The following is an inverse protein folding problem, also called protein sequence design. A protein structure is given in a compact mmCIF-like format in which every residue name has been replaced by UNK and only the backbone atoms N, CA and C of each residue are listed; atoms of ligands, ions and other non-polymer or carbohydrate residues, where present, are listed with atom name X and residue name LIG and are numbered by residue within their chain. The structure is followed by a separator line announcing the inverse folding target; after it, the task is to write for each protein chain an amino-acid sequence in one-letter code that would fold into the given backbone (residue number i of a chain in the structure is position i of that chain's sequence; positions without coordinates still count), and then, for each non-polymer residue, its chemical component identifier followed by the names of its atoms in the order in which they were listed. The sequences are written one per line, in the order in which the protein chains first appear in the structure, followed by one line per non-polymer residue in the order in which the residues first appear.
data_IF_231269943408
#
_entry.id   IF_231269943408
#
_cell.length_a   1.000
_cell.length_b   1.000
_cell.length_c   1.000
_cell.angle_alpha   90.00
_cell.angle_beta   90.00
_cell.angle_gamma   90.00
#
_symmetry.space_group_name_H-M   'P 1'
#
loop_
_entity.id
_entity.type
_entity.pdbx_description
1 polymer ?
#
# COMPACT_ATOMS: atom_id res chain seq x y z
N UNK A 1 29.24 -26.17 1.05
CA UNK A 1 28.25 -26.97 0.87
C UNK A 1 27.58 -26.31 2.04
N UNK A 2 27.97 -26.02 3.30
CA UNK A 2 26.59 -24.77 4.34
C UNK A 2 26.14 -23.78 4.19
N UNK A 3 27.08 -23.26 2.76
CA UNK A 3 26.21 -21.68 2.61
C UNK A 3 24.84 -21.66 1.60
N UNK A 4 24.65 -23.07 0.77
CA UNK A 4 23.13 -22.63 0.22
C UNK A 4 21.98 -22.71 1.34
N UNK A 5 22.48 -24.03 2.24
CA UNK A 5 21.36 -24.74 3.12
C UNK A 5 21.10 -23.36 3.94
N UNK A 6 21.94 -22.70 4.55
CA UNK A 6 21.65 -21.49 5.22
C UNK A 6 21.33 -20.20 4.91
N UNK A 7 21.52 -19.53 3.63
CA UNK A 7 20.68 -19.14 2.55
C UNK A 7 19.30 -19.32 2.52
N UNK A 8 18.78 -20.80 2.50
CA UNK A 8 17.53 -21.12 2.53
C UNK A 8 16.53 -21.39 3.61
N UNK A 9 17.96 -21.66 4.82
CA UNK A 9 16.76 -21.75 6.17
C UNK A 9 16.45 -19.92 6.57
N UNK A 10 17.49 -19.13 6.57
CA UNK A 10 17.38 -17.27 6.38
C UNK A 10 15.91 -17.26 5.46
N UNK A 11 15.91 -18.07 4.25
CA UNK A 11 14.74 -16.70 3.27
C UNK A 11 13.85 -17.26 3.56
N UNK A 12 13.50 -18.94 4.42
CA UNK A 12 12.33 -19.20 4.60
C UNK A 12 11.67 -19.05 5.95
N UNK A 13 12.95 -18.80 6.79
CA UNK A 13 12.53 -17.82 8.31
C UNK A 13 11.69 -16.33 7.73
N UNK A 14 12.37 -15.77 7.10
CA UNK A 14 11.96 -14.38 6.47
C UNK A 14 10.39 -14.54 5.81
N UNK A 15 10.37 -15.37 5.16
CA UNK A 15 8.74 -15.66 4.41
C UNK A 15 7.99 -15.83 5.68
N UNK A 16 8.55 -16.88 6.78
CA UNK A 16 7.46 -17.15 7.90
C UNK A 16 7.39 -15.96 8.78
N UNK A 17 8.15 -15.09 8.90
CA UNK A 17 8.16 -14.10 9.71
C UNK A 17 7.08 -12.77 8.94
N UNK A 18 7.06 -12.85 7.94
CA UNK A 18 6.15 -11.70 6.97
C UNK A 18 4.96 -12.39 7.08
N UNK A 19 4.65 -13.41 7.35
CA UNK A 19 3.41 -14.70 7.08
C UNK A 19 2.87 -14.07 8.99
N UNK A 20 3.46 -14.71 9.49
CA UNK A 20 3.08 -14.39 11.25
C UNK A 20 2.97 -12.81 11.49
N UNK A 21 3.74 -11.56 10.71
CA UNK A 21 3.11 -10.60 10.96
C UNK A 21 1.72 -10.51 11.14
N UNK A 22 1.14 -9.50 11.27
CA UNK A 22 -0.55 -8.52 12.30
C UNK A 22 -0.22 -7.62 11.04
N UNK A 23 -0.69 -7.34 10.23
CA UNK A 23 -0.66 -5.58 9.45
C UNK A 23 -0.99 -4.98 10.09
N UNK A 24 -0.79 -3.63 9.97
CA UNK A 24 -0.85 -2.62 10.69
C UNK A 24 -1.47 -1.31 9.84
N UNK A 25 -2.74 -0.36 10.12
CA UNK A 25 -3.04 0.67 9.24
C UNK A 25 -2.70 1.94 10.11
N UNK A 26 -1.53 2.70 9.35
CA UNK A 26 -1.44 4.35 10.10
C UNK A 26 -2.26 4.95 9.63
N UNK A 27 -2.50 6.07 10.12
CA UNK A 27 -3.46 7.22 9.58
C UNK A 27 -2.25 8.67 10.17
N UNK A 28 -1.86 9.68 9.45
CA UNK A 28 -1.77 10.88 9.86
C UNK A 28 -2.35 12.04 10.88
N UNK A 29 -1.82 11.80 11.95
CA UNK A 29 -2.65 12.39 13.24
C UNK A 29 -2.87 14.02 12.84
N UNK A 30 -1.55 14.46 12.48
CA UNK A 30 -1.47 16.02 12.16
C UNK A 30 -1.29 17.13 13.18
N UNK A 31 -0.29 15.63 13.61
CA UNK A 31 0.36 16.39 15.37
C UNK A 31 1.88 16.13 15.27
N UNK A 32 2.68 17.20 15.77
CA UNK A 32 3.86 17.18 15.64
C UNK A 32 4.39 15.79 16.24
N UNK A 33 3.62 15.15 17.06
CA UNK A 33 4.23 13.88 17.65
C UNK A 33 3.21 12.94 18.21
N UNK A 34 2.67 11.78 18.46
CA UNK A 34 3.49 10.86 17.35
C UNK A 34 2.73 11.35 16.33
N UNK A 35 3.53 10.97 15.21
CA UNK A 35 2.61 11.43 13.99
C UNK A 35 2.17 10.78 13.13
N UNK A 36 2.05 9.15 13.55
CA UNK A 36 1.65 8.45 13.03
C UNK A 36 0.52 7.49 14.13
N UNK A 37 -1.23 7.43 14.04
CA UNK A 37 -1.51 6.61 14.80
C UNK A 37 -2.10 5.10 14.16
N UNK A 38 -1.02 4.19 14.90
CA UNK A 38 -1.53 2.82 14.41
C UNK A 38 -3.06 2.30 14.81
N UNK A 39 -3.65 1.40 14.14
CA UNK A 39 -4.19 0.31 14.25
C UNK A 39 -4.06 -0.88 13.59
N UNK A 40 -4.82 -2.02 13.85
CA UNK A 40 -5.07 -3.29 13.57
C UNK A 40 -5.61 -3.77 11.90
N UNK A 41 -4.71 -3.79 10.99
CA UNK A 41 -5.71 -3.73 9.56
C UNK A 41 -6.65 -5.33 9.45
N UNK A 42 -7.80 -5.10 9.90
CA UNK A 42 -8.74 -6.24 10.02
C UNK A 42 -9.20 -6.63 8.77
N UNK A 43 -9.23 -5.92 7.88
CA UNK A 43 -9.66 -6.28 6.67
C UNK A 43 -9.56 -7.55 5.81
N UNK A 44 -10.61 -7.92 5.83
CA UNK A 44 -10.95 -9.26 5.07
C UNK A 44 -10.86 -9.87 3.84
N UNK A 45 -10.23 -8.58 2.93
CA UNK A 45 -10.10 -8.85 1.17
C UNK A 45 -9.45 -9.07 0.62
N UNK A 46 -9.70 -10.07 -0.14
CA UNK A 46 -8.50 -11.07 -0.96
C UNK A 46 -8.76 -10.29 -2.21
N UNK A 47 -7.78 -10.72 -2.84
CA UNK A 47 -7.51 -10.26 -4.54
C UNK A 47 -8.35 -11.31 -5.06
N UNK A 48 -8.80 -12.04 -4.59
CA UNK A 48 -9.97 -13.25 -5.33
C UNK A 48 -11.53 -12.67 -4.77
N UNK A 49 -11.39 -12.04 -3.85
CA UNK A 49 -12.91 -11.54 -3.18
C UNK A 49 -13.34 -9.95 -3.93
N UNK A 50 -12.48 -9.74 -4.53
CA UNK A 50 -12.63 -8.08 -5.07
C UNK A 50 -13.12 -8.57 -6.40
N UNK A 51 -14.54 -7.52 -6.88
CA UNK A 51 -15.07 -7.40 -8.34
C UNK A 51 -14.63 -6.55 -8.96
N UNK A 52 -13.75 -7.52 -10.11
CA UNK A 52 -13.13 -6.50 -10.56
C UNK A 52 -13.09 -7.18 -12.14
N UNK A 53 -12.81 -7.03 -13.41
CA UNK A 53 -12.34 -7.30 -14.37
C UNK A 53 -11.49 -8.71 -14.02
N UNK A 54 -11.39 -9.98 -14.98
CA UNK A 54 -11.10 -11.07 -14.21
C UNK A 54 -9.56 -10.94 -15.17
N UNK A 55 -9.22 -10.35 -16.18
CA UNK A 55 -8.07 -9.91 -17.03
C UNK A 55 -7.18 -9.09 -16.33
N UNK A 56 -8.05 -7.63 -15.99
CA UNK A 56 -7.29 -7.13 -15.24
C UNK A 56 -6.46 -7.38 -13.60
N UNK A 57 -7.14 -8.31 -12.82
CA UNK A 57 -7.12 -8.85 -12.04
C UNK A 57 -5.92 -9.79 -11.93
N UNK A 58 -5.61 -10.72 -12.98
CA UNK A 58 -4.64 -11.74 -13.58
C UNK A 58 -3.33 -10.52 -13.60
N UNK A 59 -3.89 -9.55 -14.25
CA UNK A 59 -1.91 -8.79 -14.53
C UNK A 59 -2.13 -8.15 -13.65
N UNK A 60 -2.58 -7.20 -12.40
CA UNK A 60 -2.25 -6.66 -11.17
C UNK A 60 -1.51 -7.58 -10.35
N UNK A 61 -1.94 -8.98 -10.29
CA UNK A 61 -1.72 -10.29 -9.69
C UNK A 61 0.09 -10.54 -10.19
N UNK A 62 0.30 -10.87 -11.32
CA UNK A 62 1.30 -11.19 -12.10
C UNK A 62 2.32 -9.53 -11.74
N UNK A 63 1.92 -8.35 -11.39
CA UNK A 63 3.09 -7.44 -11.76
C UNK A 63 2.85 -7.43 -10.52
N UNK A 64 2.56 -7.63 -9.18
CA UNK A 64 2.56 -8.25 -7.61
C UNK A 64 3.54 -8.45 -7.10
N UNK A 65 3.66 -9.95 -7.62
CA UNK A 65 4.46 -10.89 -7.96
C UNK A 65 6.01 -10.94 -8.58
N UNK A 66 5.66 -10.31 -9.65
CA UNK A 66 7.11 -9.90 -10.30
C UNK A 66 7.88 -8.50 -9.55
N UNK A 67 6.88 -7.69 -8.63
CA UNK A 67 7.68 -6.51 -8.04
C UNK A 67 8.07 -7.51 -6.75
N UNK A 68 7.65 -8.48 -6.52
CA UNK A 68 8.47 -8.85 -5.08
C UNK A 68 9.37 -9.65 -5.65
N UNK A 69 9.31 -10.61 -6.42
CA UNK A 69 10.91 -11.09 -7.02
C UNK A 69 12.19 -10.30 -7.44
N UNK A 70 11.48 -8.88 -7.80
CA UNK A 70 12.37 -8.09 -8.46
C UNK A 70 12.96 -6.89 -7.41
N UNK A 71 13.01 -7.27 -6.09
CA UNK A 71 13.93 -6.35 -5.16
C UNK A 71 15.52 -6.63 -5.26
N UNK A 72 16.09 -7.59 -5.58
CA UNK A 72 17.22 -8.18 -5.54
C UNK A 72 17.81 -7.49 -7.04
N UNK A 73 16.96 -7.27 -8.20
CA UNK A 73 17.26 -6.89 -9.23
C UNK A 73 16.86 -5.18 -9.26
N UNK A 74 16.01 -4.48 -8.58
CA UNK A 74 16.36 -3.13 -8.31
C UNK A 74 17.79 -2.76 -7.47
N UNK A 75 18.05 -3.74 -5.81
CA UNK A 75 19.19 -3.53 -5.77
C UNK A 75 20.56 -3.22 -6.91
N UNK A 76 20.54 -4.54 -7.51
CA UNK A 76 21.47 -4.57 -8.45
C UNK A 76 21.66 -3.14 -9.11
N UNK A 77 20.83 -3.02 -9.53
CA UNK A 77 20.95 -1.75 -10.58
C UNK A 77 20.57 -0.10 -9.43
N UNK A 78 21.13 -0.16 -8.46
CA UNK A 78 20.90 0.57 -7.97
C UNK A 78 19.73 1.56 -7.86
N UNK A 79 18.45 1.54 -8.25
CA UNK A 79 17.62 1.72 -8.53
C UNK A 79 16.10 1.97 -7.18
N UNK A 80 15.64 2.83 -6.97
CA UNK A 80 14.82 2.67 -5.95
C UNK A 80 13.87 1.87 -5.98
N UNK A 81 13.15 0.79 -5.19
CA UNK A 81 12.36 -0.20 -5.29
C UNK A 81 11.22 0.01 -4.73
N UNK A 82 10.36 0.59 -5.88
CA UNK A 82 8.85 1.25 -5.77
C UNK A 82 7.88 0.94 -6.47
N UNK A 83 6.68 0.98 -6.70
CA UNK A 83 5.36 0.69 -7.52
C UNK A 83 4.64 1.44 -6.52
N UNK A 84 3.90 2.36 -8.04
CA UNK A 84 2.51 2.75 -7.55
C UNK A 84 1.48 2.75 -8.81
N UNK A 85 -0.28 2.55 -7.92
CA UNK A 85 -1.09 2.09 -9.02
C UNK A 85 -2.35 3.54 -8.76
N UNK A 86 -2.68 3.70 -9.41
CA UNK A 86 -3.44 4.70 -9.67
C UNK A 86 -5.22 4.15 -9.71
N UNK A 87 -6.01 4.12 -8.98
CA UNK A 87 -6.96 3.18 -9.10
C UNK A 87 -8.50 4.59 -9.06
N UNK A 88 -8.62 4.16 -10.11
CA UNK A 88 -9.97 5.15 -10.70
C UNK A 88 -11.21 4.17 -10.87
N UNK A 89 -12.45 5.27 -10.62
CA UNK A 89 -13.67 4.93 -11.30
C UNK A 89 -14.55 5.88 -10.28
N UNK A 90 -16.15 5.49 -10.20
CA UNK A 90 -17.28 5.69 -9.89
C UNK A 90 -16.93 6.08 -8.16
N UNK A 91 -17.41 6.17 -6.81
CA UNK A 91 -17.91 5.84 -5.88
C UNK A 91 -18.65 4.43 -5.28
N UNK A 92 -18.11 3.67 -4.69
CA UNK A 92 -18.87 2.61 -4.46
C UNK A 92 -18.35 1.11 -5.44
N UNK A 93 -17.44 1.16 -6.55
CA UNK A 93 -16.24 0.25 -7.22
C UNK A 93 -15.85 -0.39 -6.30
N UNK A 94 -15.66 -0.11 -5.15
CA UNK A 94 -14.83 -1.29 -4.35
C UNK A 94 -13.18 -0.56 -4.21
N UNK A 95 -13.01 0.31 -4.55
CA UNK A 95 -11.07 0.80 -4.67
C UNK A 95 -10.75 0.93 -3.24
N UNK A 96 -10.96 1.01 -2.30
CA UNK A 96 -10.65 1.10 -0.76
C UNK A 96 -10.24 -0.39 -0.49
N UNK A 97 -11.51 -1.00 -0.81
CA UNK A 97 -10.94 -3.12 -0.83
C UNK A 97 -10.47 -3.56 -1.87
N UNK A 98 -10.24 -3.31 -2.93
CA UNK A 98 -9.20 -3.31 -3.46
C UNK A 98 -7.71 -2.87 -3.02
N UNK A 99 -7.17 -1.75 -2.88
CA UNK A 99 -6.31 -1.50 -1.81
C UNK A 99 -5.31 -2.34 -0.20
N UNK A 100 -6.92 -2.32 0.19
CA UNK A 100 -7.13 -3.36 1.32
C UNK A 100 -6.35 -4.76 1.20
N UNK A 101 -7.12 -5.40 -0.42
CA UNK A 101 -6.73 -6.81 -1.14
C UNK A 101 -5.04 -6.77 -1.36
N UNK A 102 -4.65 -5.91 -1.77
CA UNK A 102 -2.95 -5.82 -2.07
C UNK A 102 -2.69 -5.91 -1.09
N UNK A 103 -2.86 -4.89 -0.07
CA UNK A 103 -2.00 -4.60 1.22
C UNK A 103 -1.83 -6.26 1.65
N UNK A 104 -2.72 -6.65 2.01
CA UNK A 104 -3.10 -8.11 2.36
C UNK A 104 -2.43 -8.87 1.77
N UNK A 105 -2.12 -9.35 0.43
CA UNK A 105 -1.29 -9.78 -0.70
C UNK A 105 -0.28 -9.81 -0.50
N UNK A 106 0.44 -8.27 -0.21
CA UNK A 106 2.03 -8.24 0.16
C UNK A 106 2.36 -8.15 1.33
N UNK A 107 1.38 -8.48 2.55
CA UNK A 107 1.84 -8.15 3.87
C UNK A 107 2.48 -6.96 4.39
N UNK A 108 2.39 -6.02 3.30
CA UNK A 108 2.55 -4.65 3.66
C UNK A 108 1.58 -3.62 4.84
N UNK A 109 1.81 -3.04 5.39
CA UNK A 109 1.27 -1.96 6.19
C UNK A 109 1.19 -0.74 5.52
N UNK A 110 -0.05 -0.67 6.14
CA UNK A 110 -0.50 0.39 4.91
C UNK A 110 -0.75 1.74 5.77
N UNK A 111 -0.42 2.46 5.44
CA UNK A 111 -0.26 4.26 5.31
C UNK A 111 -1.17 4.79 4.67
N UNK A 112 -2.62 5.20 5.39
CA UNK A 112 -3.51 6.20 4.69
C UNK A 112 -2.99 7.50 5.46
N UNK A 113 -3.21 8.49 3.97
CA UNK A 113 -2.63 9.96 4.44
C UNK A 113 -3.59 10.64 4.08
N UNK A 114 -4.22 11.24 4.92
CA UNK A 114 -5.51 12.41 4.42
C UNK A 114 -4.22 14.41 4.81
N UNK A 115 -4.85 14.35 3.11
CA UNK A 115 -3.77 15.49 2.55
C UNK A 115 -4.93 16.66 3.26
N UNK A 116 -6.07 16.29 3.69
CA UNK A 116 -6.71 18.00 4.34
C UNK A 116 -5.72 18.10 5.74
N UNK A 117 -4.86 17.15 6.39
CA UNK A 117 -4.30 17.39 7.35
C UNK A 117 -2.75 17.49 7.68
N UNK A 118 -2.35 17.29 6.37
CA UNK A 118 -0.51 17.56 6.12
C UNK A 118 -0.51 18.46 5.35
N UNK A 119 0.77 19.70 5.37
CA UNK A 119 0.92 20.17 4.81
C UNK A 119 2.13 19.87 4.24
N UNK A 120 2.52 20.23 3.46
CA UNK A 120 3.86 19.67 2.09
C UNK A 120 5.05 19.43 2.99
N UNK A 121 5.38 19.98 4.22
CA UNK A 121 6.45 20.26 5.14
C UNK A 121 6.40 18.73 6.07
N UNK A 122 4.96 18.77 6.33
CA UNK A 122 4.34 17.58 7.18
C UNK A 122 4.70 15.97 6.47
N UNK A 123 3.93 16.67 4.62
CA UNK A 123 4.16 15.12 3.81
C UNK A 123 5.28 14.55 3.69
N UNK A 124 6.69 15.64 3.62
CA UNK A 124 8.39 15.17 3.49
C UNK A 124 8.54 14.45 4.57
N UNK A 125 8.36 14.75 6.10
CA UNK A 125 8.34 14.17 7.45
C UNK A 125 7.55 13.10 7.68
N UNK A 126 6.05 12.73 7.06
CA UNK A 126 5.75 11.18 7.01
C UNK A 126 6.63 10.33 6.39
N UNK A 127 6.49 10.94 5.46
CA UNK A 127 7.14 10.09 4.11
C UNK A 127 8.79 9.29 4.56
N UNK A 128 9.68 10.31 5.77
CA UNK A 128 10.82 10.05 5.96
C UNK A 128 10.71 8.95 7.14
N UNK A 129 9.37 8.84 7.97
CA UNK A 129 9.03 8.67 9.00
C UNK A 129 8.39 7.17 8.60
N UNK A 130 8.02 6.79 7.58
CA UNK A 130 7.42 5.55 6.92
C UNK A 130 7.73 4.73 7.00
N UNK A 131 7.60 3.29 7.78
CA UNK A 131 8.58 2.26 7.88
C UNK A 131 8.65 1.77 6.59
N UNK A 132 10.16 0.67 6.28
CA UNK A 132 10.49 -0.11 4.88
C UNK A 132 9.70 -1.15 5.16
N UNK A 133 9.13 -1.34 3.67
CA UNK A 133 8.28 -2.37 3.75
C UNK A 133 6.82 -2.13 3.82
N UNK A 134 6.30 -0.87 3.18
CA UNK A 134 4.92 0.05 3.83
C UNK A 134 4.28 -0.27 2.05
N UNK A 135 2.75 -0.10 2.07
CA UNK A 135 2.12 0.72 0.90
C UNK A 135 1.49 1.48 1.73
N UNK A 136 1.77 2.62 0.64
CA UNK A 136 1.43 4.13 0.89
C UNK A 136 -0.19 4.31 0.28
N UNK A 137 -1.20 4.52 0.95
CA UNK A 137 -2.66 4.74 0.18
C UNK A 137 -2.82 5.96 0.51
N UNK A 138 -3.17 6.70 -0.56
CA UNK A 138 -3.67 8.42 -0.58
C UNK A 138 -5.18 8.45 -1.08
N UNK A 139 -5.83 8.16 0.16
CA UNK A 139 -7.11 8.68 0.07
C UNK A 139 -7.19 10.75 -0.33
N UNK A 140 -8.40 10.71 -1.37
CA UNK A 140 -8.80 11.79 -1.53
C UNK A 140 -10.03 11.59 -0.45
N UNK A 141 -10.29 11.83 0.42
CA UNK A 141 -12.20 11.77 1.12
C UNK A 141 -12.74 12.84 0.26
N UNK A 142 -13.73 12.23 -0.51
CA UNK A 142 -14.89 13.67 -1.12
C UNK A 142 -15.16 14.46 -0.01
N UNK A 143 -15.45 15.03 0.58
CA UNK A 143 -15.94 15.41 1.67
C UNK A 143 -15.83 16.86 2.04
N UNK A 144 -15.65 17.67 1.22
CA UNK A 144 -16.01 19.36 1.30
C UNK A 144 -15.91 20.08 0.37
N UNK A 145 -16.63 19.90 -0.75
CA UNK A 145 -17.16 20.85 -1.76
C UNK A 145 -18.86 20.71 -1.81
N UNK A 146 -19.18 22.08 -1.14
CA UNK A 146 -20.43 22.23 -0.96
C UNK A 146 -20.95 22.43 -2.65
N UNK A 147 -22.11 22.01 -2.80
CA UNK A 147 -23.48 21.92 -3.28
C UNK A 147 -22.60 22.62 -4.88
N UNK A 148 -22.26 22.47 -5.99
CA UNK A 148 -22.09 22.80 -7.44
C UNK A 148 -22.58 21.83 -8.71
N UNK A 149 -23.28 22.09 -9.35
CA UNK A 149 -23.85 21.09 -10.23
C UNK A 149 -22.78 20.55 -11.53
N UNK A 150 -21.62 20.17 -11.47
CA UNK A 150 -20.84 19.88 -12.29
C UNK A 150 -19.92 18.68 -11.87
N UNK A 151 -20.36 17.41 -12.52
CA UNK A 151 -19.70 15.98 -11.54
C UNK A 151 -18.62 16.21 -13.08
N UNK A 152 -17.46 16.45 -12.74
CA UNK A 152 -16.40 15.53 -12.92
C UNK A 152 -15.34 14.97 -12.02
N UNK A 153 -15.23 13.41 -11.78
CA UNK A 153 -14.23 12.79 -10.55
C UNK A 153 -13.18 13.13 -10.90
N UNK A 154 -12.20 13.02 -10.00
CA UNK A 154 -10.59 13.50 -9.75
C UNK A 154 -10.10 11.96 -9.27
N UNK A 155 -8.50 12.18 -9.79
CA UNK A 155 -7.93 10.83 -9.73
C UNK A 155 -7.24 10.84 -8.24
N UNK A 156 -7.04 9.02 -7.57
CA UNK A 156 -6.06 8.84 -6.78
C UNK A 156 -5.34 7.84 -6.48
N UNK A 157 -3.67 8.69 -6.67
CA UNK A 157 -2.84 8.15 -6.49
C UNK A 157 -2.15 7.40 -5.12
N UNK A 158 -2.06 6.08 -5.98
CA UNK A 158 -0.84 5.31 -4.80
C UNK A 158 0.33 5.05 -5.02
N UNK A 159 1.09 5.50 -4.59
CA UNK A 159 2.75 5.55 -5.38
C UNK A 159 3.47 4.36 -4.30
#
# INVERSE_FOLDING_TARGET
MLRPYLQHVVSVADVMELCRRELRLYANTGALAPRWASALFTHLATLDAVAMDPELKTRVRSDLESFLKGRAYYHCLGRVWRRSYLLYGPPGTGKSTFAAAMARFLRYDIYDIDLSRAGADELRALLVDTAPRSGLVVESKPELVDSGPDGFGKPCWMT
#
